data_IF_411233400045
#
_entry.id   IF_411233400045
#
_cell.length_a   1.000
_cell.length_b   1.000
_cell.length_c   1.000
_cell.angle_alpha   90.00
_cell.angle_beta   90.00
_cell.angle_gamma   90.00
#
_symmetry.space_group_name_H-M   'P 1'
#
loop_
_entity.id
_entity.type
_entity.pdbx_description
1 polymer ?
#
# COMPACT_ATOMS: atom_id res chain seq x y z
N UNK A 1 14.38 17.71 15.14
CA UNK A 1 13.18 17.25 14.46
C UNK A 1 13.71 15.58 14.40
N UNK A 2 12.94 14.49 14.87
CA UNK A 2 13.27 13.22 14.24
C UNK A 2 13.35 13.39 12.85
N UNK A 3 14.76 13.24 12.32
CA UNK A 3 14.98 13.01 10.87
C UNK A 3 14.74 10.95 10.89
N UNK A 4 13.40 10.94 10.02
CA UNK A 4 12.84 9.89 9.44
C UNK A 4 14.53 9.43 8.61
N UNK A 5 14.82 7.93 9.39
CA UNK A 5 16.04 7.37 8.87
C UNK A 5 15.35 6.30 7.44
N UNK A 6 14.38 5.68 8.10
CA UNK A 6 13.93 4.77 6.98
C UNK A 6 12.69 4.37 6.47
N UNK A 7 11.91 3.68 6.10
CA UNK A 7 10.33 4.37 5.91
C UNK A 7 9.85 3.67 6.61
N UNK A 8 10.28 2.12 7.37
CA UNK A 8 9.38 1.74 8.13
C UNK A 8 9.26 2.91 9.70
N UNK A 9 9.54 3.44 10.00
CA UNK A 9 9.22 4.62 10.55
C UNK A 9 8.13 5.11 10.57
N UNK A 10 7.86 5.44 9.06
CA UNK A 10 6.72 6.39 8.24
C UNK A 10 5.30 5.41 8.70
N UNK A 11 4.36 6.54 9.66
CA UNK A 11 2.97 6.21 10.36
C UNK A 11 1.92 5.35 8.79
N UNK A 12 2.36 5.87 7.85
CA UNK A 12 1.17 5.58 6.92
C UNK A 12 1.89 4.48 6.17
N UNK A 13 2.96 4.19 6.22
CA UNK A 13 3.72 2.89 5.84
C UNK A 13 3.21 1.91 6.30
N UNK A 14 3.28 1.66 8.01
CA UNK A 14 2.97 0.52 9.08
C UNK A 14 1.27 0.86 8.74
N UNK A 15 1.20 1.59 8.39
CA UNK A 15 -0.70 1.83 8.48
C UNK A 15 -1.18 1.25 7.15
N UNK A 16 -0.29 1.35 6.41
CA UNK A 16 -1.06 0.60 4.45
C UNK A 16 -0.32 -1.04 4.52
N UNK A 17 0.50 -1.06 5.32
CA UNK A 17 1.27 -3.12 6.16
C UNK A 17 0.08 -3.69 6.98
N UNK A 18 -0.40 -3.37 7.56
CA UNK A 18 -1.77 -3.44 8.67
C UNK A 18 -2.82 -3.65 7.56
N UNK A 19 -3.32 -2.77 6.56
CA UNK A 19 -4.38 -2.76 5.57
C UNK A 19 -4.13 -4.15 4.62
N UNK A 20 -3.00 -4.03 4.18
CA UNK A 20 -2.60 -5.42 3.32
C UNK A 20 -2.53 -6.50 3.60
N UNK A 21 -2.26 -6.84 5.58
CA UNK A 21 -2.35 -8.01 6.08
C UNK A 21 -3.86 -8.47 6.18
N UNK A 22 -4.79 -7.50 6.34
CA UNK A 22 -6.33 -7.36 6.59
C UNK A 22 -6.81 -8.11 5.45
N UNK A 23 -5.93 -7.51 3.73
CA UNK A 23 -6.95 -7.61 2.77
C UNK A 23 -6.43 -9.09 2.10
N UNK A 24 -5.13 -9.81 2.56
CA UNK A 24 -5.01 -11.21 2.52
C UNK A 24 -5.96 -12.18 3.48
N UNK A 25 -5.47 -11.54 4.67
CA UNK A 25 -6.90 -12.05 5.72
C UNK A 25 -8.34 -12.67 5.31
N UNK A 26 -8.83 -11.39 4.52
CA UNK A 26 -10.18 -11.60 3.85
C UNK A 26 -10.33 -12.28 2.97
N UNK A 27 -9.29 -12.05 1.90
CA UNK A 27 -9.39 -12.89 0.16
C UNK A 27 -8.69 -13.83 0.45
N UNK A 28 -8.07 -14.48 1.61
CA UNK A 28 -7.83 -16.50 1.10
C UNK A 28 -9.12 -17.28 1.51
N UNK A 29 -10.09 -16.92 1.84
CA UNK A 29 -11.30 -16.91 2.98
C UNK A 29 -12.98 -17.05 2.02
N UNK A 30 -13.67 -18.39 2.12
CA UNK A 30 -14.98 -18.11 1.41
C UNK A 30 -15.10 -18.60 -0.35
N UNK A 31 -15.57 -17.79 -0.86
CA UNK A 31 -16.09 -17.05 -1.85
C UNK A 31 -15.06 -16.42 -2.67
N UNK A 32 -14.25 -15.60 -1.98
CA UNK A 32 -13.65 -14.57 -2.35
C UNK A 32 -12.81 -15.27 -2.47
N UNK A 33 -12.16 -16.36 -2.19
CA UNK A 33 -10.53 -16.99 -2.19
C UNK A 33 -10.83 -17.68 -4.08
N UNK A 34 -12.02 -17.49 -4.87
CA UNK A 34 -12.15 -18.23 -5.96
C UNK A 34 -12.67 -16.99 -6.91
N UNK A 35 -13.18 -15.95 -6.40
CA UNK A 35 -12.95 -14.54 -7.02
C UNK A 35 -11.59 -14.33 -7.62
N UNK A 36 -10.94 -15.17 -7.95
CA UNK A 36 -9.77 -14.55 -8.85
C UNK A 36 -9.46 -12.92 -9.19
N UNK A 37 -10.13 -12.71 -9.73
CA UNK A 37 -10.28 -10.86 -10.28
C UNK A 37 -10.59 -10.06 -9.07
N UNK A 38 -11.55 -10.38 -8.55
CA UNK A 38 -11.52 -8.98 -7.57
C UNK A 38 -10.20 -9.22 -6.26
N UNK A 39 -10.28 -10.57 -5.87
CA UNK A 39 -9.14 -10.82 -4.89
C UNK A 39 -7.59 -10.60 -5.39
N UNK A 40 -7.41 -10.52 -6.79
CA UNK A 40 -5.95 -10.41 -7.13
C UNK A 40 -6.33 -9.02 -7.58
N UNK A 41 -6.97 -8.03 -7.64
CA UNK A 41 -6.91 -6.28 -7.56
C UNK A 41 -6.86 -6.02 -6.20
N UNK A 42 -7.68 -6.56 -5.86
CA UNK A 42 -7.70 -5.73 -4.39
C UNK A 42 -6.05 -6.22 -3.24
N UNK A 43 -5.66 -7.10 -3.82
CA UNK A 43 -4.84 -7.33 -3.04
C UNK A 43 -3.03 -6.85 -3.67
N UNK A 44 -3.36 -6.79 -4.60
CA UNK A 44 -2.42 -5.93 -5.79
C UNK A 44 -2.45 -4.01 -5.31
N UNK A 45 -3.76 -3.59 -4.96
CA UNK A 45 -3.86 -2.11 -4.62
C UNK A 45 -3.14 -2.34 -3.34
N UNK A 46 -3.74 -2.97 -2.72
CA UNK A 46 -3.38 -2.44 -1.22
C UNK A 46 -1.40 -2.92 -1.05
N UNK A 47 -1.05 -4.16 -1.91
CA UNK A 47 0.21 -3.93 -1.68
C UNK A 47 1.12 -3.13 -2.35
N UNK A 48 0.53 -1.89 -3.38
CA UNK A 48 1.20 -0.77 -4.10
C UNK A 48 1.11 0.26 -2.92
N UNK A 49 0.36 0.43 -2.02
CA UNK A 49 0.04 1.60 -1.08
C UNK A 49 1.65 1.58 -0.67
N UNK A 50 1.62 0.43 0.74
CA UNK A 50 3.21 0.75 1.05
C UNK A 50 4.21 0.31 0.29
N UNK A 51 4.61 -0.67 -1.20
CA UNK A 51 5.27 -0.34 -1.91
C UNK A 51 5.59 1.24 -2.33
N UNK A 52 4.65 1.84 -3.02
CA UNK A 52 4.91 3.37 -3.48
C UNK A 52 5.39 3.99 -2.26
N UNK A 53 5.03 4.08 -0.90
CA UNK A 53 5.81 4.83 0.42
C UNK A 53 7.64 4.37 0.17
N UNK A 54 7.66 3.61 0.36
CA UNK A 54 8.91 2.69 0.60
C UNK A 54 10.05 3.20 -1.28
N UNK A 55 9.23 2.68 -2.07
CA UNK A 55 9.89 3.22 -3.40
C UNK A 55 10.02 5.08 -3.67
N UNK A 56 9.66 6.04 -2.93
CA UNK A 56 9.33 7.11 -2.78
C UNK A 56 10.46 7.71 -1.75
N UNK A 57 10.69 6.54 -0.75
CA UNK A 57 11.49 7.09 0.52
C UNK A 57 12.76 7.10 -0.26
N UNK A 58 13.07 5.35 -0.55
CA UNK A 58 14.09 5.77 -1.15
C UNK A 58 14.29 6.43 -2.35
N UNK A 59 13.85 7.43 -2.80
CA UNK A 59 14.04 8.03 -4.21
C UNK A 59 15.30 8.85 -4.27
N UNK A 60 15.74 9.54 -4.50
CA UNK A 60 16.76 10.80 -5.06
C UNK A 60 16.82 12.02 -4.75
N UNK A 61 15.34 12.22 -4.27
CA UNK A 61 14.97 13.66 -4.11
C UNK A 61 13.31 13.50 -3.49
N UNK A 62 13.15 14.78 -2.82
CA UNK A 62 11.82 15.26 -2.38
C UNK A 62 11.06 15.24 -3.50
N UNK A 63 10.99 15.46 -4.41
CA UNK A 63 10.02 15.84 -5.75
C UNK A 63 9.77 14.35 -6.36
N UNK A 64 10.26 13.59 -6.48
CA UNK A 64 9.64 12.05 -6.16
C UNK A 64 9.56 11.35 -5.30
N UNK A 65 9.65 11.49 -3.86
CA UNK A 65 8.66 11.11 -2.92
C UNK A 65 7.53 11.68 -2.85
N UNK A 66 7.22 12.64 -3.23
CA UNK A 66 5.58 13.24 -3.35
C UNK A 66 4.87 12.72 -4.25
N UNK A 67 5.57 12.36 -5.80
CA UNK A 67 5.06 12.29 -6.47
C UNK A 67 4.37 10.20 -6.34
N UNK A 68 5.53 9.42 -5.88
CA UNK A 68 5.27 8.16 -5.21
C UNK A 68 4.35 8.29 -4.43
N UNK A 69 4.02 9.19 -2.97
CA UNK A 69 2.99 9.55 -1.90
C UNK A 69 1.51 9.64 -3.07
N UNK A 70 1.40 10.68 -3.90
CA UNK A 70 0.14 10.36 -4.66
C UNK A 70 -0.07 9.63 -5.19
N UNK A 71 0.89 8.57 -5.78
CA UNK A 71 0.55 7.30 -6.32
C UNK A 71 0.25 6.22 -5.26
N UNK A 72 0.94 6.04 -4.28
CA UNK A 72 0.11 5.37 -2.66
C UNK A 72 -0.97 5.65 -2.21
N UNK A 73 -1.50 7.41 -2.32
CA UNK A 73 -3.14 7.68 -2.53
C UNK A 73 -4.20 6.86 -3.18
N UNK A 74 -3.06 7.22 -4.23
CA UNK A 74 -4.24 6.61 -5.47
C UNK A 74 -4.51 5.32 -5.55
N UNK A 75 -3.33 4.17 -5.08
CA UNK A 75 -3.84 3.02 -4.72
C UNK A 75 -4.64 2.65 -3.85
N UNK A 76 -4.93 3.40 -2.71
CA UNK A 76 -5.22 3.41 -1.34
C UNK A 76 -7.60 3.53 -1.92
N UNK A 77 -7.28 4.51 -3.17
CA UNK A 77 -8.40 5.18 -3.65
C UNK A 77 -9.14 3.91 -4.56
N UNK A 78 -8.26 3.10 -5.18
CA UNK A 78 -8.74 1.64 -5.73
C UNK A 78 -9.01 0.56 -4.89
N UNK A 79 -8.15 0.38 -4.00
CA UNK A 79 -8.61 -0.41 -2.37
C UNK A 79 -10.01 0.02 -1.97
N UNK A 80 -10.62 1.10 -2.11
CA UNK A 80 -11.72 1.53 -0.92
C UNK A 80 -12.92 1.53 -2.48
N UNK A 81 -12.68 1.28 -3.83
CA UNK A 81 -13.20 1.32 -4.65
C UNK A 81 -13.61 -0.27 -4.93
N UNK A 82 -13.10 -1.20 -4.69
CA UNK A 82 -13.41 -2.74 -4.94
C UNK A 82 -14.19 -3.15 -3.33
#
# INVERSE_FOLDING_TARGET
>A
MPTITRFEEIEAWKTARELTRMIYAFTEHGQFSKDFGLRNQIQRAAVSVMSNIAEGFESRTQAQFLDYLGRSKASAGEVRCQ
#
